data_IF_541244918614
#
_entry.id   IF_541244918614
#
_cell.length_a   1.000
_cell.length_b   1.000
_cell.length_c   1.000
_cell.angle_alpha   90.00
_cell.angle_beta   90.00
_cell.angle_gamma   90.00
#
_symmetry.space_group_name_H-M   'P 1'
#
loop_
_entity.id
_entity.type
_entity.pdbx_description
1 polymer ?
#
# COMPACT_ATOMS: atom_id res chain seq x y z
N UNK A 1 5.92 23.02 -8.05
CA UNK A 1 5.30 23.25 -9.64
C UNK A 1 3.66 23.64 -8.91
N UNK A 2 2.31 23.14 -10.13
CA UNK A 2 1.05 22.78 -9.39
C UNK A 2 0.43 22.59 -10.65
N UNK A 3 -0.45 21.56 -10.11
CA UNK A 3 -1.14 20.73 -10.87
C UNK A 3 -1.79 21.16 -12.49
N UNK A 4 -1.79 22.29 -12.63
CA UNK A 4 -2.31 23.18 -14.04
C UNK A 4 -1.08 22.76 -14.83
N UNK A 5 0.09 23.12 -14.39
CA UNK A 5 1.59 23.16 -15.11
C UNK A 5 2.01 21.38 -15.56
N UNK A 6 1.67 20.81 -14.45
CA UNK A 6 2.22 19.26 -14.50
C UNK A 6 1.39 18.11 -15.72
N UNK A 7 0.09 18.84 -15.70
CA UNK A 7 -0.97 18.07 -16.77
C UNK A 7 -1.21 18.95 -18.14
N UNK A 8 -0.32 20.13 -18.15
CA UNK A 8 -0.37 21.06 -19.01
C UNK A 8 -2.15 21.67 -19.58
N UNK A 9 -2.97 21.49 -18.49
CA UNK A 9 -4.21 21.90 -18.21
C UNK A 9 -4.50 23.49 -17.89
N UNK A 10 -4.43 24.43 -18.00
CA UNK A 10 -5.28 25.86 -17.60
C UNK A 10 -6.57 26.28 -16.96
N UNK A 11 -7.38 25.43 -17.57
CA UNK A 11 -8.74 25.91 -17.41
C UNK A 11 -9.31 24.57 -16.41
N UNK A 12 -9.87 24.86 -15.22
CA UNK A 12 -10.58 23.64 -14.36
C UNK A 12 -11.85 24.35 -14.47
N UNK A 13 -13.18 23.09 -14.52
CA UNK A 13 -14.74 23.60 -14.27
C UNK A 13 -14.89 24.05 -13.12
N UNK A 14 -14.30 23.86 -11.77
CA UNK A 14 -14.53 24.58 -10.86
C UNK A 14 -12.80 23.85 -9.53
N UNK A 15 -12.91 24.68 -8.55
CA UNK A 15 -12.06 24.16 -7.46
C UNK A 15 -11.99 22.45 -7.15
N UNK A 16 -13.33 21.62 -7.22
CA UNK A 16 -13.45 20.74 -6.59
C UNK A 16 -12.69 19.59 -8.15
N UNK A 17 -13.48 20.21 -9.20
CA UNK A 17 -13.00 19.32 -10.55
C UNK A 17 -11.32 19.18 -10.60
N UNK A 18 -10.84 20.66 -9.95
CA UNK A 18 -9.22 20.71 -9.74
C UNK A 18 -8.64 19.80 -8.55
N UNK A 19 -9.14 20.21 -7.72
CA UNK A 19 -9.32 18.83 -6.61
C UNK A 19 -9.15 17.20 -6.75
N UNK A 20 -10.25 17.42 -7.71
CA UNK A 20 -9.99 15.84 -7.73
C UNK A 20 -9.15 15.07 -9.18
N UNK A 21 -8.22 16.31 -9.89
CA UNK A 21 -7.64 15.95 -10.91
C UNK A 21 -6.05 15.65 -10.40
N UNK A 22 -5.93 16.55 -8.92
CA UNK A 22 -4.67 16.75 -8.54
C UNK A 22 -4.97 15.39 -7.70
N UNK A 23 -5.84 14.66 -6.80
CA UNK A 23 -5.94 13.40 -6.13
C UNK A 23 -5.12 12.42 -7.25
N UNK A 24 -5.99 12.46 -8.65
CA UNK A 24 -5.83 11.74 -9.19
C UNK A 24 -4.17 10.95 -9.78
N UNK A 25 -3.69 12.56 -10.15
CA UNK A 25 -1.84 12.82 -10.58
C UNK A 25 -1.20 12.43 -9.26
N UNK A 26 -1.49 13.17 -8.03
CA UNK A 26 -0.71 12.61 -7.09
C UNK A 26 -0.96 11.31 -6.35
N UNK A 27 -2.08 10.53 -6.73
CA UNK A 27 -1.76 8.95 -6.47
C UNK A 27 -0.70 8.44 -6.98
N UNK A 28 -0.61 8.57 -8.45
CA UNK A 28 0.07 7.97 -9.54
C UNK A 28 1.54 8.36 -9.29
N UNK A 29 1.65 9.50 -8.93
CA UNK A 29 3.35 10.02 -8.06
C UNK A 29 3.36 9.45 -7.00
N UNK A 30 2.61 9.56 -6.09
CA UNK A 30 2.78 8.45 -5.00
C UNK A 30 3.36 7.28 -5.15
N UNK A 31 2.33 6.64 -5.58
CA UNK A 31 2.47 5.17 -6.17
C UNK A 31 4.16 4.79 -6.99
N UNK A 32 4.47 5.32 -7.83
CA UNK A 32 5.97 5.25 -8.80
C UNK A 32 7.16 5.58 -7.44
N UNK A 33 6.98 6.28 -6.11
CA UNK A 33 7.74 6.41 -5.68
C UNK A 33 7.27 5.30 -4.58
N UNK A 34 6.82 4.66 -3.82
CA UNK A 34 6.33 3.86 -3.50
C UNK A 34 7.29 2.29 -4.40
N UNK A 35 6.71 2.47 -5.09
CA UNK A 35 8.06 1.21 -6.25
C UNK A 35 8.89 1.22 -5.91
N UNK A 36 9.89 2.59 -6.05
CA UNK A 36 11.44 2.91 -6.11
C UNK A 36 11.67 2.55 -4.81
N UNK A 37 11.12 2.64 -3.75
CA UNK A 37 11.00 2.18 -1.95
C UNK A 37 11.17 1.28 -2.26
N UNK A 38 10.54 0.06 -2.68
CA UNK A 38 10.40 -1.69 -2.74
C UNK A 38 11.10 -2.30 -3.91
N UNK A 39 11.84 -1.24 -4.66
CA UNK A 39 11.99 -2.19 -6.09
C UNK A 39 13.78 -3.09 -5.41
N UNK A 40 14.22 -2.58 -4.95
CA UNK A 40 15.72 -2.79 -4.25
C UNK A 40 15.61 -4.69 -3.89
N UNK A 41 14.41 -4.71 -3.07
CA UNK A 41 14.16 -6.17 -2.55
C UNK A 41 13.13 -6.76 -3.33
N UNK A 42 12.80 -6.63 -4.57
CA UNK A 42 11.98 -7.43 -5.72
C UNK A 42 10.76 -7.55 -5.71
N UNK A 43 9.87 -6.79 -4.63
CA UNK A 43 9.18 -7.13 -4.60
C UNK A 43 7.93 -5.97 -5.35
N UNK A 44 6.47 -5.98 -5.28
CA UNK A 44 5.61 -4.85 -5.33
C UNK A 44 5.17 -3.75 -4.27
N UNK A 45 4.47 -3.05 -4.34
CA UNK A 45 4.27 -2.22 -3.60
C UNK A 45 2.86 -2.53 -2.94
N UNK A 46 1.94 -3.58 -3.65
CA UNK A 46 0.84 -4.12 -3.35
C UNK A 46 1.36 -5.79 -2.46
N UNK A 47 2.48 -6.26 -2.85
CA UNK A 47 3.29 -7.30 -2.11
C UNK A 47 3.40 -6.52 -1.04
N UNK A 48 4.04 -5.35 -0.65
CA UNK A 48 4.84 -4.82 0.11
C UNK A 48 3.61 -4.64 1.52
N UNK A 49 2.67 -4.22 0.84
CA UNK A 49 1.10 -3.97 1.56
C UNK A 49 0.71 -4.70 2.24
N UNK A 50 1.06 -6.62 1.41
CA UNK A 50 0.18 -7.72 2.07
C UNK A 50 1.09 -7.84 3.22
N UNK A 51 2.42 -7.88 3.24
CA UNK A 51 3.68 -8.37 4.20
C UNK A 51 3.20 -7.30 5.47
N UNK A 52 3.09 -6.11 5.58
CA UNK A 52 2.72 -5.37 6.15
C UNK A 52 1.28 -5.64 7.17
N UNK A 53 0.57 -6.33 6.33
CA UNK A 53 -0.81 -6.67 6.97
C UNK A 53 -0.70 -8.19 7.86
N UNK A 54 0.00 -8.88 7.11
CA UNK A 54 0.58 -10.01 7.72
C UNK A 54 1.66 -9.82 8.62
N UNK A 55 2.72 -9.02 8.87
CA UNK A 55 3.27 -8.74 10.19
C UNK A 55 2.54 -7.94 11.33
N UNK A 56 1.64 -7.12 10.89
CA UNK A 56 0.86 -6.61 11.98
C UNK A 56 -0.18 -7.81 12.60
N UNK A 57 -0.42 -9.08 11.97
CA UNK A 57 -1.23 -9.38 12.59
C UNK A 57 -0.48 -11.12 13.14
N UNK A 58 0.58 -11.38 12.91
CA UNK A 58 1.63 -12.15 13.31
C UNK A 58 1.59 -12.39 14.94
N UNK A 59 1.62 -13.73 15.51
CA UNK A 59 1.75 -14.81 14.22
C UNK A 59 0.44 -15.74 13.80
N UNK A 60 -0.93 -14.60 14.38
CA UNK A 60 -2.09 -15.12 13.85
C UNK A 60 -2.41 -14.78 12.01
N UNK A 61 -2.95 -16.48 11.24
CA UNK A 61 -3.04 -16.07 10.30
C UNK A 61 -4.29 -15.44 9.74
N UNK A 62 -4.39 -15.18 8.65
CA UNK A 62 -5.37 -14.04 8.04
C UNK A 62 -5.78 -14.93 7.16
N UNK A 63 -7.17 -14.88 6.12
CA UNK A 63 -8.07 -15.82 5.42
C UNK A 63 -7.29 -14.46 4.24
N UNK A 64 -7.76 -14.86 2.58
CA UNK A 64 -7.46 -14.19 1.64
C UNK A 64 -8.44 -13.19 1.93
N UNK A 65 -9.70 -13.26 1.87
CA UNK A 65 -10.69 -11.99 2.20
C UNK A 65 -10.35 -11.09 3.49
N UNK A 66 -9.69 -11.72 4.50
CA UNK A 66 -9.23 -10.59 5.34
C UNK A 66 -7.82 -9.56 4.97
N UNK A 67 -7.48 -10.63 4.36
CA UNK A 67 -6.43 -9.58 3.41
C UNK A 67 -6.99 -8.58 2.69
N UNK A 68 -7.56 -9.15 1.74
CA UNK A 68 -8.15 -7.93 1.02
C UNK A 68 -9.19 -6.87 1.82
N UNK A 69 -9.88 -6.91 2.26
CA UNK A 69 -10.69 -6.22 3.51
C UNK A 69 -9.26 -5.04 3.43
N UNK A 70 -8.36 -5.33 4.17
CA UNK A 70 -7.30 -4.79 4.94
C UNK A 70 -6.01 -3.76 3.49
N UNK A 71 -6.54 -3.95 2.60
CA UNK A 71 -5.64 -3.34 1.07
C UNK A 71 -6.05 -2.72 1.38
N UNK A 72 -4.74 -1.27 1.58
CA UNK A 72 -4.70 -0.32 0.18
C UNK A 72 -5.61 0.12 -1.12
N UNK A 73 -4.84 -0.89 -1.53
CA UNK A 73 -5.97 -1.34 -3.12
C UNK A 73 -6.98 -2.00 -3.28
N UNK A 74 -8.23 -1.46 -3.05
CA UNK A 74 -9.65 -2.49 -2.93
C UNK A 74 -9.68 -3.08 -4.53
N UNK A 75 -8.93 -2.91 -5.40
CA UNK A 75 -8.90 -3.43 -6.91
C UNK A 75 -7.77 -4.07 -7.68
N UNK A 76 -6.96 -4.93 -6.12
CA UNK A 76 -5.93 -5.25 -6.54
C UNK A 76 -6.75 -6.66 -6.66
N UNK A 77 -6.07 -8.10 -7.10
CA UNK A 77 -6.28 -9.30 -7.20
C UNK A 77 -5.46 -9.95 -6.09
N UNK A 78 -6.08 -9.81 -4.99
CA UNK A 78 -5.45 -10.00 -3.54
C UNK A 78 -4.92 -11.84 -3.70
N UNK A 79 -5.56 -12.90 -4.89
CA UNK A 79 -5.59 -13.87 -4.30
C UNK A 79 -4.52 -14.47 -5.38
N UNK A 80 -4.15 -13.43 -6.50
CA UNK A 80 -2.68 -13.87 -7.34
C UNK A 80 -1.54 -13.00 -6.48
N UNK A 81 -1.48 -11.98 -5.92
CA UNK A 81 -0.94 -11.43 -5.19
C UNK A 81 -0.31 -12.62 -3.96
N UNK A 82 -0.98 -12.86 -3.25
CA UNK A 82 -0.46 -14.64 -2.23
C UNK A 82 -0.20 -15.72 -3.06
N UNK A 83 -0.49 -15.73 -4.27
CA UNK A 83 0.01 -16.53 -5.08
C UNK A 83 1.69 -16.37 -5.46
N UNK A 84 2.04 -15.16 -5.72
CA UNK A 84 4.09 -14.63 -5.98
C UNK A 84 4.24 -14.74 -5.08
N UNK A 85 3.51 -13.66 -3.43
CA UNK A 85 4.28 -14.35 -2.29
C UNK A 85 4.83 -15.21 -1.77
N UNK A 86 4.05 -16.46 -2.07
CA UNK A 86 4.22 -17.99 -2.00
C UNK A 86 5.19 -18.27 -2.73
N UNK A 87 5.18 -18.26 -4.18
CA UNK A 87 6.34 -18.08 -4.90
C UNK A 87 7.62 -17.99 -4.79
N UNK A 88 7.46 -17.00 -3.57
CA UNK A 88 8.87 -16.38 -3.27
C UNK A 88 9.30 -16.70 -2.08
N UNK A 89 8.61 -17.47 -1.14
CA UNK A 89 8.64 -18.00 0.06
C UNK A 89 8.73 -16.92 0.89
N UNK A 90 7.74 -15.77 0.93
CA UNK A 90 7.65 -14.79 2.04
C UNK A 90 6.44 -14.93 2.34
N UNK A 91 5.78 -15.69 2.31
CA UNK A 91 4.28 -16.12 2.96
C UNK A 91 4.24 -17.85 3.15
N UNK A 92 3.64 -18.44 3.54
CA UNK A 92 2.75 -19.99 3.55
C UNK A 92 1.55 -19.97 3.92
N UNK A 93 0.80 -20.59 3.18
CA UNK A 93 -0.73 -21.43 3.37
C UNK A 93 -0.72 -22.32 4.45
N UNK A 94 -1.89 -21.90 5.47
CA UNK A 94 -2.02 -22.66 6.85
C UNK A 94 -3.42 -23.15 6.33
N UNK A 95 -3.43 -24.93 6.73
CA UNK A 95 -4.85 -25.17 6.77
C UNK A 95 -5.85 -24.67 7.53
N UNK A 96 -7.00 -24.27 7.54
CA UNK A 96 -8.05 -23.89 8.71
C UNK A 96 -7.91 -25.22 9.81
N UNK A 97 -7.94 -24.54 11.05
CA UNK A 97 -8.32 -25.95 11.75
C UNK A 97 -9.85 -26.67 11.78
N UNK A 98 -10.39 -25.57 11.71
CA UNK A 98 -12.08 -25.58 11.81
C UNK A 98 -12.31 -25.82 10.29
N UNK A 99 -12.21 -25.41 9.88
CA UNK A 99 -13.05 -25.21 7.74
C UNK A 99 -11.81 -26.00 6.62
N UNK A 100 -11.26 -27.10 6.46
CA UNK A 100 -10.77 -27.39 5.26
C UNK A 100 -10.27 -26.78 4.28
N UNK A 101 -11.70 -26.81 3.92
CA UNK A 101 -11.62 -25.56 2.58
C UNK A 101 -11.48 -24.70 2.70
N UNK A 102 -10.94 -23.58 3.95
CA UNK A 102 -10.32 -22.20 4.38
C UNK A 102 -8.96 -22.68 4.26
N UNK A 103 -8.48 -21.44 3.20
CA UNK A 103 -7.18 -21.58 3.75
C UNK A 103 -6.85 -20.05 4.05
N UNK A 104 -5.77 -20.19 5.19
CA UNK A 104 -5.22 -19.04 6.22
C UNK A 104 -3.60 -18.81 5.44
N UNK A 105 -3.05 -17.82 5.60
CA UNK A 105 -1.93 -17.07 5.09
C UNK A 105 -1.19 -16.45 6.44
N UNK A 106 -0.03 -16.69 6.64
CA UNK A 106 0.92 -16.10 7.47
C UNK A 106 2.45 -15.76 6.67
N UNK A 107 2.58 -14.95 7.36
CA UNK A 107 4.15 -14.28 6.95
C UNK A 107 5.10 -15.40 7.38
N UNK A 108 6.39 -15.66 6.77
CA UNK A 108 7.52 -16.12 6.80
C UNK A 108 8.92 -15.45 7.49
N UNK A 109 9.71 -16.04 8.29
CA UNK A 109 10.64 -15.53 8.68
C UNK A 109 11.30 -14.63 7.76
N UNK A 110 11.69 -15.39 6.13
CA UNK A 110 12.55 -14.72 5.19
C UNK A 110 11.31 -13.15 4.91
N UNK A 111 9.49 -13.36 5.12
CA UNK A 111 9.18 -12.41 4.86
C UNK A 111 9.20 -11.51 5.71
N UNK A 112 9.23 -11.46 7.09
CA UNK A 112 9.53 -10.79 8.49
C UNK A 112 10.97 -10.03 7.76
N UNK A 113 11.96 -10.51 7.97
CA UNK A 113 13.63 -10.14 7.71
C UNK A 113 13.76 -9.24 6.73
N UNK A 114 12.62 -9.63 5.37
CA UNK A 114 12.39 -8.40 4.36
C UNK A 114 11.85 -7.26 4.82
N UNK A 115 10.75 -7.35 5.49
CA UNK A 115 10.21 -6.70 5.87
C UNK A 115 10.91 -5.10 7.18
N UNK A 116 12.13 -5.80 7.87
CA UNK A 116 13.32 -5.50 9.12
C UNK A 116 13.81 -4.92 8.05
N UNK A 117 14.55 -4.85 6.81
CA UNK A 117 15.25 -4.51 5.78
C UNK A 117 14.95 -3.05 5.66
N UNK A 118 13.87 -3.42 4.82
CA UNK A 118 12.69 -1.93 4.64
C UNK A 118 12.32 -1.03 5.38
N UNK A 119 12.01 -1.22 7.09
CA UNK A 119 12.22 -0.56 8.38
C UNK A 119 13.07 0.37 8.61
N UNK A 120 14.58 -0.43 7.80
CA UNK A 120 15.40 0.10 8.28
C UNK A 120 15.93 1.51 7.04
N UNK A 121 14.71 1.73 6.03
CA UNK A 121 15.06 2.48 5.14
C UNK A 121 13.29 3.14 5.00
N UNK A 122 13.25 3.27 6.09
CA UNK A 122 11.62 4.32 6.55
C UNK A 122 11.73 5.63 6.18
N UNK A 123 13.12 6.36 6.31
CA UNK A 123 13.00 7.88 6.11
C UNK A 123 13.12 8.24 5.00
N UNK A 124 13.48 7.07 3.96
CA UNK A 124 13.15 7.41 2.13
C UNK A 124 11.37 7.03 2.10
N UNK A 125 10.73 6.47 2.39
CA UNK A 125 9.43 6.84 2.81
C UNK A 125 8.89 7.93 3.02
N UNK A 126 9.12 8.09 4.28
CA UNK A 126 8.64 9.45 4.88
C UNK A 126 9.23 11.18 4.35
N UNK A 127 10.35 10.71 3.81
CA UNK A 127 10.81 11.45 2.33
C UNK A 127 9.32 11.95 1.11
N UNK A 128 8.98 10.87 0.92
CA UNK A 128 7.91 10.96 -0.21
C UNK A 128 6.91 11.81 -0.04
N UNK A 129 6.84 12.41 1.36
CA UNK A 129 5.29 13.64 1.74
C UNK A 129 6.64 14.58 2.97
N UNK A 130 8.05 15.01 2.36
CA UNK A 130 8.82 15.45 3.33
C UNK A 130 8.71 17.55 2.96
N UNK A 131 7.83 17.49 1.80
CA UNK A 131 7.47 19.03 1.70
C UNK A 131 6.53 19.57 2.73
N UNK A 132 5.55 18.47 2.92
CA UNK A 132 4.51 18.74 4.50
C UNK A 132 5.72 18.77 5.32
N UNK A 133 4.54 19.98 6.40
CA UNK A 133 5.04 19.92 7.76
C UNK A 133 3.97 18.92 8.39
N UNK A 134 4.10 18.49 9.38
CA UNK A 134 3.25 17.57 10.18
C UNK A 134 2.21 18.25 10.17
N UNK A 135 1.81 19.72 10.36
CA UNK A 135 0.93 20.00 10.77
C UNK A 135 0.02 19.59 9.58
N UNK A 136 0.33 20.14 7.99
CA UNK A 136 -0.29 20.08 7.04
C UNK A 136 -0.35 18.38 6.42
N UNK A 137 0.50 17.56 6.91
CA UNK A 137 0.22 16.22 6.76
C UNK A 137 -1.02 15.67 7.30
N UNK A 138 -1.44 16.10 8.78
CA UNK A 138 -2.11 15.49 9.52
C UNK A 138 -3.62 16.41 9.04
N UNK A 139 -3.69 17.90 8.19
CA UNK A 139 -4.59 18.21 7.88
C UNK A 139 -5.21 17.83 6.51
N UNK A 140 -3.96 17.63 5.38
CA UNK A 140 -4.37 16.53 4.37
C UNK A 140 -5.39 15.12 4.74
N UNK A 141 -4.61 14.72 5.55
CA UNK A 141 -5.24 13.18 6.04
C UNK A 141 -6.78 13.62 5.93
N UNK A 142 -7.47 14.52 7.28
CA UNK A 142 -8.51 15.24 7.33
C UNK A 142 -9.48 14.97 6.38
N UNK A 143 -9.11 16.11 5.49
CA UNK A 143 -9.63 16.53 4.12
C UNK A 143 -9.89 14.94 2.95
N UNK A 144 -8.59 14.61 3.29
CA UNK A 144 -9.48 13.03 2.49
C UNK A 144 -9.86 12.01 2.61
N UNK A 145 -10.06 11.91 4.29
CA UNK A 145 -10.95 10.93 5.37
C UNK A 145 -12.42 11.65 4.92
N UNK A 146 -12.31 13.09 4.94
CA UNK A 146 -13.94 13.78 4.98
C UNK A 146 -14.68 13.74 2.88
N UNK A 147 -13.64 13.51 2.10
CA UNK A 147 -14.12 12.94 1.16
C UNK A 147 -14.76 11.47 0.98
N UNK A 148 -14.29 11.26 1.87
CA UNK A 148 -14.69 9.29 1.75
C UNK A 148 -15.88 9.43 2.62
N UNK A 149 -16.21 10.37 3.52
CA UNK A 149 -17.73 10.78 4.21
C UNK A 149 -17.22 9.81 5.86
#
# INVERSE_FOLDING_TARGET
MGISKDIHQAKFRNERHKALINILFTYGWTVERLKEYVSEEGITHQQFNILRILRGNHPTPLSTLSIRERMIDKMSDTSRIVDRLLSKALVKKVVCKKDRRLVDVTITEKGLKLLDKLDGKQDKMDDILSNLSEKEASGLSKLLDKIRG
#
